data_IF_160585084143
#
_entry.id   IF_160585084143
#
_cell.length_a   1.000
_cell.length_b   1.000
_cell.length_c   1.000
_cell.angle_alpha   90.00
_cell.angle_beta   90.00
_cell.angle_gamma   90.00
#
_symmetry.space_group_name_H-M   'P 1'
#
loop_
_entity.id
_entity.type
_entity.pdbx_description
1 polymer ?
#
# COMPACT_ATOMS: atom_id res chain seq x y z
N UNK A 1 -9.02 -12.47 32.38
CA UNK A 1 -8.39 -11.60 31.46
C UNK A 1 -8.95 -12.14 30.45
N UNK A 2 -10.55 -11.60 29.99
CA UNK A 2 -11.27 -12.22 28.74
C UNK A 2 -10.77 -11.40 27.43
N UNK A 3 -11.86 -11.74 26.10
CA UNK A 3 -11.02 -11.45 25.10
C UNK A 3 -11.46 -9.16 25.15
N UNK A 4 -12.46 -9.27 25.75
CA UNK A 4 -12.95 -7.76 25.93
C UNK A 4 -12.47 -6.97 27.02
N UNK A 5 -11.20 -7.94 27.99
CA UNK A 5 -10.93 -7.26 29.39
C UNK A 5 -9.17 -7.05 28.89
N UNK A 6 -9.18 -7.78 27.76
CA UNK A 6 -8.23 -7.62 26.64
C UNK A 6 -7.66 -6.19 25.90
N UNK A 7 -8.94 -6.29 24.98
CA UNK A 7 -8.95 -5.34 24.45
C UNK A 7 -8.95 -4.20 25.13
N UNK A 8 -10.30 -4.13 25.67
CA UNK A 8 -10.43 -2.25 27.07
C UNK A 8 -9.05 -1.94 27.87
N UNK A 9 -8.22 -2.96 27.04
CA UNK A 9 -6.68 -2.77 28.11
C UNK A 9 -5.88 -1.64 27.23
N UNK A 10 -6.17 -2.06 26.06
CA UNK A 10 -5.35 -2.38 24.49
C UNK A 10 -5.59 -0.89 24.15
N UNK A 11 -6.92 -0.57 24.39
CA UNK A 11 -7.51 0.66 24.22
C UNK A 11 -7.11 1.94 25.01
N UNK A 12 -7.12 1.50 26.16
CA UNK A 12 -6.20 2.60 27.71
C UNK A 12 -4.75 2.62 27.33
N UNK A 13 -4.29 1.55 26.66
CA UNK A 13 -2.61 1.62 26.45
C UNK A 13 -2.29 2.34 24.90
N UNK A 14 -2.85 2.89 24.49
CA UNK A 14 -2.89 3.08 22.79
C UNK A 14 -3.95 3.36 22.18
N UNK A 15 -4.66 4.89 23.15
CA UNK A 15 -5.76 5.27 22.87
C UNK A 15 -5.88 6.03 21.42
N UNK A 16 -4.57 5.88 20.76
CA UNK A 16 -4.49 7.44 19.45
C UNK A 16 -3.69 6.49 17.80
N UNK A 17 -3.83 4.88 19.06
CA UNK A 17 -3.57 3.89 17.46
C UNK A 17 -4.16 3.96 16.85
N UNK A 18 -3.24 4.41 15.66
CA UNK A 18 -3.75 4.82 13.80
C UNK A 18 -2.72 4.22 12.79
N UNK A 19 -3.53 3.95 11.70
CA UNK A 19 -2.67 3.55 10.43
C UNK A 19 -1.23 3.94 9.82
N UNK A 20 -0.10 4.03 9.95
CA UNK A 20 1.06 4.78 10.06
C UNK A 20 1.63 5.17 8.54
N UNK A 21 0.90 4.22 7.87
CA UNK A 21 1.42 4.43 6.08
C UNK A 21 0.61 5.31 5.63
N UNK A 22 1.16 6.47 5.25
CA UNK A 22 0.84 7.62 4.81
C UNK A 22 0.47 7.50 3.37
N UNK A 23 -1.08 7.81 3.45
CA UNK A 23 -1.31 7.96 2.38
C UNK A 23 -3.31 8.85 1.79
N UNK A 24 -3.18 9.21 0.70
CA UNK A 24 -4.59 10.04 0.39
C UNK A 24 -5.46 9.20 -0.20
N UNK A 25 -5.70 8.05 -0.70
CA UNK A 25 -6.60 7.54 -1.37
C UNK A 25 -6.13 6.09 -1.07
N UNK A 26 -7.37 5.29 -1.58
CA UNK A 26 -7.66 4.15 -0.92
C UNK A 26 -6.66 3.00 -2.20
N UNK A 27 -6.08 3.29 -3.36
CA UNK A 27 -5.38 3.17 -3.92
C UNK A 27 -4.11 3.42 -3.99
N UNK A 28 -3.84 4.20 -2.82
CA UNK A 28 -2.38 4.62 -2.31
C UNK A 28 -2.27 4.02 -1.17
N UNK A 29 -3.26 3.91 -0.20
CA UNK A 29 -2.82 2.82 0.84
C UNK A 29 -2.93 1.13 -0.02
N UNK A 30 -3.31 1.02 -0.22
CA UNK A 30 -3.47 -0.70 -0.71
C UNK A 30 -1.93 -0.59 -1.77
N UNK A 31 -1.50 0.11 -2.08
CA UNK A 31 0.21 -0.12 -2.80
C UNK A 31 1.06 -0.21 -1.89
N UNK A 32 0.89 0.84 -0.44
CA UNK A 32 1.23 1.01 0.42
C UNK A 32 1.45 -0.05 1.55
N UNK A 33 0.25 -1.04 1.73
CA UNK A 33 0.33 -2.33 2.17
C UNK A 33 1.21 -3.36 1.15
N UNK A 34 0.82 -3.64 -0.03
CA UNK A 34 1.68 -4.31 -0.56
C UNK A 34 3.36 -4.09 -0.55
N UNK A 35 3.17 -2.91 -0.18
CA UNK A 35 5.13 -2.49 0.14
C UNK A 35 5.12 -2.33 1.56
N UNK A 36 4.61 -2.64 2.71
CA UNK A 36 4.55 -2.83 4.10
C UNK A 36 4.80 -4.62 3.91
N UNK A 37 4.80 -5.56 3.04
CA UNK A 37 5.51 -7.04 3.32
C UNK A 37 6.38 -6.65 3.73
N UNK A 38 6.87 -7.28 5.06
CA UNK A 38 8.21 -7.64 5.39
C UNK A 38 9.07 -6.52 5.86
N UNK A 39 8.39 -4.94 5.59
CA UNK A 39 8.89 -3.93 5.41
C UNK A 39 8.92 -2.99 6.95
N UNK A 40 9.49 -2.17 6.96
CA UNK A 40 8.72 -1.34 8.41
C UNK A 40 8.22 0.16 7.63
N UNK A 41 7.10 0.19 8.40
CA UNK A 41 6.42 1.28 7.85
C UNK A 41 6.70 2.76 7.43
N UNK A 42 7.74 3.21 8.16
CA UNK A 42 8.93 4.02 8.16
C UNK A 42 9.59 4.02 7.07
N UNK A 43 10.13 2.97 6.13
CA UNK A 43 10.85 2.09 5.56
C UNK A 43 9.69 2.48 3.59
N UNK A 44 8.75 2.25 4.26
CA UNK A 44 7.54 2.62 2.82
C UNK A 44 7.54 4.35 2.95
N UNK A 45 6.67 4.68 4.05
CA UNK A 45 6.76 6.23 3.68
C UNK A 45 8.05 6.48 3.56
N UNK A 46 9.43 6.53 3.33
CA UNK A 46 10.29 7.39 3.19
C UNK A 46 10.43 6.88 1.42
N UNK A 47 9.97 6.31 0.75
CA UNK A 47 9.60 5.65 -0.95
C UNK A 47 8.22 6.07 -1.59
N UNK A 48 7.25 6.11 -0.77
CA UNK A 48 5.81 6.14 -1.41
C UNK A 48 5.84 7.81 -1.87
N UNK A 49 6.06 9.10 -1.08
CA UNK A 49 5.75 9.97 -1.45
C UNK A 49 6.24 10.35 -3.20
N UNK A 50 7.34 9.74 -3.44
CA UNK A 50 8.35 10.19 -5.29
C UNK A 50 7.23 9.17 -5.79
N UNK A 51 7.12 8.28 -5.48
CA UNK A 51 6.25 7.26 -6.00
C UNK A 51 4.61 7.55 -6.52
N UNK A 52 4.02 7.77 -5.13
CA UNK A 52 2.72 8.64 -5.85
C UNK A 52 2.74 9.96 -6.19
N UNK A 53 3.59 10.45 -6.31
CA UNK A 53 3.65 11.86 -7.13
C UNK A 53 3.65 11.68 -8.36
N UNK A 54 5.06 10.15 -8.70
CA UNK A 54 4.80 9.98 -10.05
C UNK A 54 3.62 9.24 -10.87
N UNK A 55 2.95 8.54 -10.04
CA UNK A 55 1.71 7.64 -9.87
C UNK A 55 0.72 7.70 -9.25
N UNK A 56 0.06 8.85 -9.59
CA UNK A 56 -1.12 8.88 -8.51
C UNK A 56 -2.30 7.78 -8.23
N UNK A 57 -2.11 7.31 -9.25
CA UNK A 57 -3.56 6.40 -9.77
C UNK A 57 -3.28 5.37 -10.11
N UNK A 58 -3.65 4.01 -10.36
CA UNK A 58 -3.89 3.01 -11.01
C UNK A 58 -4.00 2.94 -12.41
N UNK A 59 -4.20 3.72 -13.13
CA UNK A 59 -4.34 4.42 -14.40
C UNK A 59 -2.44 4.63 -14.72
N UNK A 60 -2.27 5.68 -13.86
CA UNK A 60 -0.97 6.13 -14.14
C UNK A 60 0.16 4.79 -13.64
N UNK A 61 0.36 4.16 -12.73
CA UNK A 61 0.89 3.04 -12.43
C UNK A 61 0.86 1.87 -13.44
N UNK A 62 -0.32 1.69 -13.85
CA UNK A 62 -0.78 0.60 -15.06
C UNK A 62 0.39 0.75 -16.53
N UNK A 63 0.52 2.30 -16.45
CA UNK A 63 1.06 2.57 -17.89
C UNK A 63 2.60 2.98 -17.71
N UNK A 64 3.23 2.28 -16.29
CA UNK A 64 4.36 2.74 -16.35
C UNK A 64 5.34 1.12 -16.57
N UNK A 65 6.55 1.48 -17.12
CA UNK A 65 7.67 0.75 -16.69
C UNK A 65 7.94 -0.16 -15.76
N UNK A 66 7.99 -1.36 -15.61
CA UNK A 66 8.57 -2.18 -14.77
C UNK A 66 9.69 -1.31 -14.06
N UNK A 67 10.76 -1.40 -14.52
CA UNK A 67 12.17 -0.55 -13.80
C UNK A 67 12.07 0.66 -13.78
N UNK A 68 11.44 1.60 -14.37
CA UNK A 68 11.22 2.98 -13.80
C UNK A 68 10.53 2.82 -12.23
N UNK A 69 9.18 2.08 -12.36
CA UNK A 69 8.44 1.57 -10.83
C UNK A 69 9.73 1.38 -9.67
N UNK A 70 10.76 0.38 -10.13
CA UNK A 70 11.73 -0.44 -9.62
C UNK A 70 12.81 0.66 -8.98
N UNK A 71 12.94 1.30 -9.36
CA UNK A 71 14.25 2.42 -9.29
C UNK A 71 13.07 3.28 -7.63
N UNK A 72 11.96 3.80 -7.70
CA UNK A 72 11.23 4.23 -6.81
C UNK A 72 11.73 3.62 -5.38
N UNK A 73 11.41 2.01 -5.79
CA UNK A 73 11.45 1.36 -4.29
C UNK A 73 12.79 0.75 -4.37
N UNK A 74 13.51 0.74 -4.91
CA UNK A 74 14.66 0.04 -4.88
C UNK A 74 15.38 -0.30 -3.38
N UNK A 75 15.09 0.91 -2.62
CA UNK A 75 15.72 1.00 -1.01
C UNK A 75 15.27 0.07 -0.56
N UNK A 76 13.98 -0.73 -1.09
CA UNK A 76 12.90 -1.43 0.52
C UNK A 76 13.23 -3.09 0.07
N UNK A 77 12.94 -4.08 0.98
CA UNK A 77 13.51 -5.20 0.71
C UNK A 77 12.58 -5.42 -0.65
N UNK A 78 12.89 -6.80 -1.27
CA UNK A 78 11.81 -7.91 -2.14
C UNK A 78 11.50 -6.59 -3.26
N UNK A 79 12.13 -5.84 -3.60
CA UNK A 79 11.55 -4.39 -4.37
C UNK A 79 11.14 -5.52 -5.84
N UNK A 80 11.60 -6.10 -6.19
CA UNK A 80 11.74 -6.82 -8.36
C UNK A 80 10.30 -7.18 -7.85
N UNK A 81 9.86 -8.28 -6.60
CA UNK A 81 8.61 -8.96 -6.87
C UNK A 81 7.68 -8.07 -6.72
N UNK A 82 7.68 -7.00 -5.56
CA UNK A 82 6.87 -5.38 -4.94
C UNK A 82 6.48 -4.76 -6.37
N UNK A 83 7.66 -4.59 -6.86
CA UNK A 83 7.20 -3.56 -8.14
C UNK A 83 6.32 -4.54 -9.38
N UNK A 84 6.36 -5.70 -9.96
CA UNK A 84 5.99 -6.55 -10.38
C UNK A 84 3.82 -6.75 -9.66
N UNK A 85 4.02 -6.74 -8.32
CA UNK A 85 2.90 -6.81 -7.78
C UNK A 85 2.03 -5.32 -7.92
N UNK A 86 2.94 -4.55 -7.63
CA UNK A 86 1.94 -3.32 -7.83
C UNK A 86 1.44 -2.80 -9.09
N UNK A 87 2.75 -3.24 -9.88
CA UNK A 87 2.01 -2.76 -11.55
C UNK A 87 0.82 -3.72 -11.84
N UNK A 88 1.13 -5.29 -11.91
CA UNK A 88 -0.07 -6.05 -12.13
C UNK A 88 -1.49 -5.84 -11.13
N UNK A 89 -1.36 -5.63 -10.07
CA UNK A 89 -2.43 -4.91 -9.02
C UNK A 89 -2.72 -3.28 -9.78
N UNK A 90 -2.40 -2.55 -10.77
CA UNK A 90 -2.76 -1.28 -11.03
C UNK A 90 -3.67 -1.91 -12.56
N UNK A 91 -2.84 -2.73 -13.16
CA UNK A 91 -3.44 -3.11 -14.67
C UNK A 91 -5.02 -3.74 -13.89
N UNK A 92 -4.58 -4.65 -12.84
CA UNK A 92 -5.75 -5.59 -12.77
C UNK A 92 -7.14 -4.74 -12.40
N UNK A 93 -6.93 -3.88 -11.46
CA UNK A 93 -7.79 -3.03 -11.34
C UNK A 93 -8.28 -1.46 -12.31
N UNK A 94 -7.45 -1.24 -13.73
CA UNK A 94 -8.19 -1.31 -15.04
C UNK A 94 -8.67 -1.98 -15.72
N UNK A 95 -8.78 -3.29 -15.41
CA UNK A 95 -9.17 -4.26 -16.53
C UNK A 95 -10.35 -4.51 -15.97
N UNK A 96 -10.02 -4.78 -14.51
CA UNK A 96 -11.22 -5.67 -14.15
C UNK A 96 -12.29 -4.60 -12.83
N UNK A 97 -11.78 -3.66 -12.21
CA UNK A 97 -12.75 -2.85 -11.60
C UNK A 97 -12.74 -1.11 -12.14
N UNK A 98 -12.11 -1.03 -13.33
CA UNK A 98 -12.60 0.30 -13.90
C UNK A 98 -11.69 1.18 -13.40
N UNK A 99 -10.61 1.10 -12.54
CA UNK A 99 -9.46 1.69 -11.40
C UNK A 99 -10.20 2.26 -10.55
N UNK A 100 -10.82 1.32 -9.70
CA UNK A 100 -11.11 1.72 -8.29
C UNK A 100 -11.00 0.90 -7.49
N UNK A 101 -10.45 0.55 -6.33
CA UNK A 101 -10.06 -0.35 -5.14
C UNK A 101 -11.74 -1.01 -4.55
N UNK A 102 -11.72 -2.56 -5.05
CA UNK A 102 -13.00 -2.63 -4.34
C UNK A 102 -13.09 -2.38 -2.84
N UNK A 103 -14.48 -2.42 -2.72
CA UNK A 103 -14.60 -2.39 -1.36
C UNK A 103 -15.05 -3.35 -0.22
N UNK A 104 -15.36 -4.96 -0.90
CA UNK A 104 -15.87 -5.90 -0.71
C UNK A 104 -14.92 -7.36 -1.00
N UNK A 105 -14.52 -7.88 0.67
CA UNK A 105 -13.86 -9.06 -0.06
C UNK A 105 -14.10 -9.90 -0.76
N UNK A 106 -15.64 -10.18 -1.37
CA UNK A 106 -16.57 -10.53 -2.38
C UNK A 106 -16.89 -9.99 -3.75
N UNK A 107 -16.06 -10.77 -4.20
CA UNK A 107 -16.03 -9.71 -5.67
C UNK A 107 -16.87 -10.87 -6.89
#
# INVERSE_FOLDING_TARGET
MNANEILDEMEKLYPNAECELKHETPFQLLVAVVLSAQTTDESVNKVTPALFAAYPTSKAMAQASLSDIESYIRRIGLYRNKARSILKLSQDLEEKFHGEVPSSYKV
#
